data_IF_649745509751
#
_entry.id   IF_649745509751
#
_cell.length_a   1.000
_cell.length_b   1.000
_cell.length_c   1.000
_cell.angle_alpha   90.00
_cell.angle_beta   90.00
_cell.angle_gamma   90.00
#
_symmetry.space_group_name_H-M   'P 1'
#
loop_
_entity.id
_entity.type
_entity.pdbx_description
1 polymer ?
#
# COMPACT_ATOMS: atom_id res chain seq x y z
N UNK A 1 4.77 32.57 15.64
CA UNK A 1 4.21 32.27 14.34
C UNK A 1 3.55 33.14 13.41
N UNK A 2 4.51 33.59 12.06
CA UNK A 2 3.71 34.33 11.63
C UNK A 2 2.08 33.60 10.41
N UNK A 3 1.40 34.89 10.09
CA UNK A 3 -0.03 33.61 10.17
C UNK A 3 -0.11 33.42 8.22
N UNK A 4 -0.24 32.59 7.99
CA UNK A 4 0.04 31.75 7.10
C UNK A 4 -1.40 32.40 6.45
N UNK A 5 -1.40 33.02 5.21
CA UNK A 5 -3.02 33.27 4.27
C UNK A 5 -3.53 32.54 3.78
N UNK A 6 -4.51 32.37 3.82
CA UNK A 6 -5.40 31.42 3.19
C UNK A 6 -5.17 30.75 1.88
N UNK A 7 -4.50 31.92 1.31
CA UNK A 7 -4.36 31.20 -0.50
C UNK A 7 -3.06 30.26 -0.17
N UNK A 8 -2.32 30.42 1.04
CA UNK A 8 -0.91 29.43 0.76
C UNK A 8 -1.72 28.41 1.62
N UNK A 9 -2.95 28.12 2.91
CA UNK A 9 -3.20 27.36 3.32
C UNK A 9 -3.88 26.28 2.13
N UNK A 10 -4.55 26.79 1.41
CA UNK A 10 -5.41 26.11 0.44
C UNK A 10 -4.02 25.59 -0.33
N UNK A 11 -3.06 26.13 -0.52
CA UNK A 11 -2.07 25.10 -1.47
C UNK A 11 -1.78 23.66 -0.58
N UNK A 12 -2.15 23.41 0.38
CA UNK A 12 -2.06 22.13 1.00
C UNK A 12 -2.49 21.00 0.27
N UNK A 13 -4.14 22.07 -0.47
CA UNK A 13 -5.45 21.28 -0.77
C UNK A 13 -5.29 20.68 -2.39
N UNK A 14 -4.28 21.42 -3.11
CA UNK A 14 -4.15 21.09 -4.54
C UNK A 14 -3.59 20.34 -4.61
N UNK A 15 -3.93 19.53 -5.67
CA UNK A 15 -3.46 17.88 -6.35
C UNK A 15 -1.95 18.02 -7.14
N UNK A 16 -1.62 19.48 -7.16
CA UNK A 16 -0.34 19.45 -7.30
C UNK A 16 0.68 19.82 -6.26
N UNK A 17 0.13 19.89 -5.14
CA UNK A 17 1.66 20.11 -4.43
C UNK A 17 2.00 19.35 -3.82
N UNK A 18 3.44 19.48 -3.45
CA UNK A 18 4.37 18.15 -2.85
C UNK A 18 3.68 17.28 -1.38
N UNK A 19 3.07 17.91 -1.10
CA UNK A 19 2.02 17.06 -0.12
C UNK A 19 0.75 16.77 0.24
N UNK A 20 0.16 16.70 -1.74
CA UNK A 20 -0.61 15.36 -1.76
C UNK A 20 0.08 14.32 -2.11
N UNK A 21 1.22 14.24 -2.28
CA UNK A 21 1.89 12.99 -2.23
C UNK A 21 3.13 12.31 -0.91
N UNK A 22 2.66 11.48 -0.26
CA UNK A 22 3.45 11.36 0.67
C UNK A 22 4.94 10.30 0.05
N UNK A 23 5.76 10.96 0.21
CA UNK A 23 7.57 10.41 0.08
C UNK A 23 8.26 10.39 1.26
N UNK A 24 9.34 9.28 1.42
CA UNK A 24 9.82 9.15 2.61
C UNK A 24 10.71 10.70 2.53
N UNK A 25 10.37 11.88 2.90
CA UNK A 25 10.95 13.25 3.00
C UNK A 25 11.54 13.50 4.36
N UNK A 26 12.93 13.40 4.49
CA UNK A 26 13.90 14.02 5.51
C UNK A 26 13.96 15.05 5.89
N UNK A 27 12.73 15.86 5.63
CA UNK A 27 12.38 17.42 5.82
C UNK A 27 12.15 17.35 7.11
N UNK A 28 12.47 19.00 7.75
CA UNK A 28 11.71 19.26 8.66
C UNK A 28 10.30 19.70 8.67
N UNK A 29 9.41 19.04 9.83
CA UNK A 29 7.98 19.64 9.66
C UNK A 29 7.99 21.16 9.95
N UNK A 30 6.85 21.78 9.09
CA UNK A 30 6.39 23.17 9.00
C UNK A 30 4.91 22.80 9.23
N UNK A 31 4.86 24.32 9.19
CA UNK A 31 3.41 24.65 9.82
C UNK A 31 2.28 23.99 8.54
N UNK A 32 2.82 23.96 6.94
CA UNK A 32 1.38 23.18 6.39
C UNK A 32 1.78 21.76 6.75
N UNK A 33 2.79 20.83 6.96
CA UNK A 33 2.56 19.80 7.81
C UNK A 33 1.37 19.54 8.76
N UNK A 34 1.72 20.51 9.95
CA UNK A 34 0.61 20.72 10.90
C UNK A 34 -1.13 20.88 10.42
N UNK A 35 -1.12 22.05 9.52
CA UNK A 35 -1.84 21.93 8.87
C UNK A 35 -2.86 20.52 8.00
N UNK A 36 -1.65 20.29 7.11
CA UNK A 36 -2.33 18.63 7.09
C UNK A 36 -2.59 17.94 7.62
N UNK A 37 -1.96 17.40 8.82
CA UNK A 37 -2.29 16.48 10.00
C UNK A 37 -4.06 17.18 10.28
N UNK A 38 -4.71 18.19 10.58
CA UNK A 38 -5.20 18.79 11.57
C UNK A 38 -6.61 18.95 10.49
N UNK A 39 -6.13 18.63 9.36
CA UNK A 39 -7.35 18.12 7.81
C UNK A 39 -6.99 16.86 7.35
N UNK A 40 -6.59 15.92 8.04
CA UNK A 40 -6.87 14.63 7.82
C UNK A 40 -7.87 13.80 8.23
N UNK A 41 -8.79 13.30 7.50
CA UNK A 41 -9.95 12.42 7.89
C UNK A 41 -9.45 11.31 7.78
N UNK A 42 -9.36 10.24 9.04
CA UNK A 42 -9.11 8.77 8.53
C UNK A 42 -10.36 7.80 8.48
N UNK A 43 -9.42 7.25 7.27
CA UNK A 43 -10.42 7.06 6.30
C UNK A 43 -10.89 5.31 6.96
N UNK A 44 -11.99 5.04 6.73
CA UNK A 44 -12.56 3.53 7.39
C UNK A 44 -11.28 2.14 6.71
N UNK A 45 -11.28 2.47 5.57
CA UNK A 45 -10.35 1.10 5.17
C UNK A 45 -8.81 1.13 5.76
N UNK A 46 -8.14 2.41 6.58
CA UNK A 46 -7.44 2.16 7.11
C UNK A 46 -7.12 1.10 8.98
N UNK A 47 -9.06 1.84 9.54
CA UNK A 47 -9.17 1.14 10.71
C UNK A 47 -9.37 -0.77 10.52
N UNK A 48 -10.16 -0.90 8.81
CA UNK A 48 -9.89 -1.86 8.84
C UNK A 48 -8.77 -3.07 8.65
N UNK A 49 -8.00 -2.32 8.01
CA UNK A 49 -6.11 -2.65 7.69
C UNK A 49 -5.60 -2.81 9.07
N UNK A 50 -5.32 -1.60 9.60
CA UNK A 50 -5.28 -1.99 11.46
C UNK A 50 -6.09 -3.34 11.95
N UNK A 51 -7.25 -3.37 11.85
CA UNK A 51 -7.85 -4.64 12.48
C UNK A 51 -6.84 -6.16 11.85
N UNK A 52 -6.65 -5.99 10.66
CA UNK A 52 -6.19 -7.37 9.84
C UNK A 52 -4.94 -7.26 10.63
N UNK A 53 -4.25 -6.08 10.60
CA UNK A 53 -2.28 -5.96 10.94
C UNK A 53 -2.70 -7.06 12.20
N UNK A 54 -3.38 -6.28 13.35
CA UNK A 54 -3.33 -7.14 14.72
C UNK A 54 -3.74 -8.92 14.66
N UNK A 55 -4.13 -9.03 13.89
CA UNK A 55 -3.53 -10.80 13.75
C UNK A 55 -3.70 -11.83 12.61
N UNK A 56 -2.31 -10.54 11.52
CA UNK A 56 -2.05 -11.54 10.34
C UNK A 56 -0.76 -11.98 10.98
N UNK A 57 -0.48 -13.15 10.28
CA UNK A 57 0.46 -14.49 10.70
C UNK A 57 1.81 -14.45 9.72
N UNK A 58 2.64 -14.98 10.11
CA UNK A 58 3.59 -15.14 9.44
C UNK A 58 3.77 -15.52 8.12
N UNK A 59 4.21 -15.25 7.08
CA UNK A 59 4.21 -15.35 5.83
C UNK A 59 2.66 -15.32 4.75
N UNK A 60 2.01 -14.37 5.19
CA UNK A 60 0.57 -13.61 4.92
C UNK A 60 1.43 -12.63 4.00
N UNK A 61 0.35 -12.40 2.74
CA UNK A 61 0.77 -10.85 2.09
C UNK A 61 -0.69 -10.45 2.20
N UNK A 62 -0.63 -9.03 2.25
CA UNK A 62 -1.34 -8.08 2.37
C UNK A 62 -1.11 -7.04 1.58
N UNK A 63 -1.85 -6.42 0.55
CA UNK A 63 -2.46 -5.80 -0.94
C UNK A 63 -3.26 -4.49 0.14
N UNK A 64 -2.94 -3.77 0.27
CA UNK A 64 -3.47 -2.38 -0.20
C UNK A 64 -3.69 -1.94 -1.94
N UNK A 65 -4.84 -2.05 -2.29
CA UNK A 65 -4.65 -1.93 -3.86
C UNK A 65 -5.73 -0.77 -3.85
N UNK A 66 -5.54 0.14 -5.00
CA UNK A 66 -6.70 0.69 -5.67
C UNK A 66 -5.67 1.58 -6.49
N UNK A 67 -6.71 3.27 -6.86
CA UNK A 67 -5.81 4.42 -8.02
C UNK A 67 -5.10 5.17 -7.66
N UNK A 68 -4.20 5.66 -8.25
CA UNK A 68 -3.73 6.89 -8.33
C UNK A 68 -4.62 8.12 -7.48
N UNK A 69 -3.90 8.42 -6.42
CA UNK A 69 -4.55 9.39 -5.33
C UNK A 69 -5.52 9.03 -4.64
N UNK A 70 -5.66 7.43 -4.43
CA UNK A 70 -6.28 7.20 -3.39
C UNK A 70 -5.99 7.34 -1.83
N UNK A 71 -4.98 7.72 -1.75
CA UNK A 71 -4.00 7.76 -0.09
C UNK A 71 -3.69 6.24 0.42
N UNK A 72 -3.19 5.29 -0.98
CA UNK A 72 -2.26 4.33 0.00
C UNK A 72 -1.20 4.59 0.44
N UNK A 73 -0.47 5.06 -0.29
CA UNK A 73 1.26 5.79 0.16
C UNK A 73 0.90 6.14 1.58
N UNK A 74 0.03 7.06 1.97
CA UNK A 74 -0.27 7.89 2.67
C UNK A 74 -0.84 6.39 4.62
N UNK A 75 -1.59 6.34 4.00
CA UNK A 75 -1.90 4.41 5.14
C UNK A 75 -0.64 3.96 5.16
N UNK A 76 0.28 3.44 4.51
CA UNK A 76 1.16 2.41 4.53
C UNK A 76 2.48 3.28 5.02
N UNK A 77 2.50 4.63 5.17
CA UNK A 77 4.00 5.23 5.46
C UNK A 77 3.56 5.23 6.94
N UNK A 78 2.02 5.74 7.57
CA UNK A 78 1.80 5.46 8.83
C UNK A 78 1.76 4.11 9.15
N UNK A 79 1.23 3.26 8.79
CA UNK A 79 1.50 1.79 9.82
C UNK A 79 2.71 1.30 9.31
N UNK A 80 3.90 1.91 8.63
CA UNK A 80 5.16 1.64 8.65
C UNK A 80 6.09 2.58 9.76
N UNK A 81 5.64 3.41 10.18
CA UNK A 81 5.69 4.70 11.20
C UNK A 81 5.24 4.36 12.43
N UNK A 82 4.81 3.21 12.40
CA UNK A 82 3.95 2.79 14.15
C UNK A 82 4.77 2.01 14.37
N UNK A 83 5.07 1.80 15.42
CA UNK A 83 6.26 0.80 16.23
C UNK A 83 5.34 -0.60 16.14
N UNK A 84 4.30 -0.90 16.37
CA UNK A 84 3.78 -2.20 17.11
C UNK A 84 4.22 -2.59 15.66
N UNK A 85 3.64 -1.96 14.22
CA UNK A 85 4.01 -2.55 12.54
C UNK A 85 4.84 -2.95 12.47
N UNK A 86 6.15 -1.77 12.60
CA UNK A 86 7.36 -1.63 12.04
C UNK A 86 8.15 -2.77 12.49
N UNK A 87 7.94 -3.14 13.25
CA UNK A 87 8.52 -4.21 13.73
C UNK A 87 8.31 -5.59 13.40
N UNK A 88 7.15 -5.78 12.91
CA UNK A 88 6.21 -6.94 12.92
C UNK A 88 6.22 -7.07 11.21
N UNK A 89 6.57 -6.14 10.34
CA UNK A 89 5.90 -6.74 8.68
C UNK A 89 7.07 -5.95 7.86
N UNK A 90 7.19 -6.66 6.67
CA UNK A 90 7.98 -5.77 5.51
C UNK A 90 6.87 -5.47 4.89
N UNK A 91 7.41 -4.10 4.42
CA UNK A 91 6.49 -2.81 3.87
C UNK A 91 6.95 -2.82 2.07
N UNK A 92 6.06 -2.49 1.15
CA UNK A 92 6.74 -2.02 -0.06
C UNK A 92 5.45 -1.08 -0.33
N UNK A 93 5.66 0.25 -0.03
CA UNK A 93 4.89 1.43 -0.57
C UNK A 93 4.30 1.44 -1.66
N UNK A 94 5.06 1.57 -2.83
CA UNK A 94 4.98 1.21 -4.33
C UNK A 94 5.89 0.30 -4.85
N UNK A 95 5.25 -1.27 -4.82
CA UNK A 95 5.60 -2.50 -5.27
C UNK A 95 6.49 -2.21 -6.87
N UNK A 96 6.11 -0.92 -7.70
CA UNK A 96 5.85 -0.97 -8.99
C UNK A 96 7.17 0.03 -9.22
N UNK A 97 7.54 0.68 -8.33
CA UNK A 97 8.84 1.45 -8.57
C UNK A 97 10.19 0.34 -8.43
N UNK A 98 10.72 -0.06 -10.17
CA UNK A 98 11.95 -0.81 -10.18
C UNK A 98 12.83 0.17 -9.40
N UNK A 99 13.69 -1.07 -8.91
CA UNK A 99 15.07 -0.90 -8.24
C UNK A 99 16.18 -0.91 -9.35
N UNK A 100 15.89 -1.07 -10.27
CA UNK A 100 17.34 -1.29 -11.25
C UNK A 100 16.13 -0.91 -12.84
N UNK A 101 17.57 0.04 -13.48
CA UNK A 101 16.81 0.52 -14.98
C UNK A 101 16.21 -0.64 -15.88
N UNK A 102 16.19 -1.59 -15.93
CA UNK A 102 15.33 -2.81 -16.82
C UNK A 102 14.94 -3.62 -16.19
N UNK A 103 14.68 -3.81 -14.80
CA UNK A 103 13.48 -4.39 -14.68
C UNK A 103 12.17 -4.18 -14.35
N UNK A 104 10.75 -4.79 -15.27
CA UNK A 104 9.57 -4.30 -15.03
C UNK A 104 8.81 -4.67 -13.50
N UNK A 105 7.98 -3.81 -13.63
CA UNK A 105 7.08 -4.21 -12.41
C UNK A 105 6.57 -5.15 -12.33
N UNK A 106 6.79 -6.18 -13.21
CA UNK A 106 6.01 -7.73 -12.64
C UNK A 106 7.44 -7.93 -12.59
N UNK A 107 8.70 -8.15 -12.73
CA UNK A 107 9.72 -8.87 -12.39
C UNK A 107 9.88 -8.03 -11.10
N UNK A 108 9.85 -6.87 -10.19
CA UNK A 108 9.92 -6.53 -9.14
C UNK A 108 8.71 -7.74 -8.49
N UNK A 109 8.05 -7.84 -8.56
CA UNK A 109 6.72 -8.22 -8.14
C UNK A 109 7.33 -10.06 -7.78
N UNK A 110 7.67 -10.57 -9.05
CA UNK A 110 8.24 -12.08 -9.18
C UNK A 110 9.61 -11.52 -8.16
N UNK A 111 10.31 -11.06 -7.97
CA UNK A 111 11.62 -11.24 -7.00
C UNK A 111 10.78 -10.76 -5.43
N UNK A 112 9.99 -9.94 -5.54
CA UNK A 112 9.51 -10.16 -4.17
C UNK A 112 8.67 -11.11 -3.77
N UNK A 113 7.55 -11.49 -3.87
CA UNK A 113 7.06 -12.72 -3.99
C UNK A 113 8.24 -14.41 -3.91
N UNK A 114 9.10 -14.73 -4.55
CA UNK A 114 10.22 -14.99 -4.31
C UNK A 114 10.76 -15.33 -3.27
N UNK A 115 11.22 -14.15 -2.69
CA UNK A 115 12.14 -14.17 -1.53
C UNK A 115 10.57 -14.07 -0.10
N UNK A 116 9.80 -13.82 -0.44
CA UNK A 116 8.90 -14.45 0.55
C UNK A 116 8.23 -15.51 0.86
N UNK A 117 8.46 -16.31 1.83
CA UNK A 117 8.02 -17.58 2.54
C UNK A 117 6.91 -17.72 4.02
N UNK A 118 7.34 -19.38 4.29
CA UNK A 118 6.01 -19.12 5.09
C UNK A 118 6.48 -18.17 6.83
N UNK A 119 7.77 -18.45 6.82
CA UNK A 119 8.53 -17.64 8.24
C UNK A 119 8.33 -16.34 7.94
N UNK A 120 8.82 -15.70 6.63
CA UNK A 120 8.96 -14.61 6.70
C UNK A 120 8.05 -13.36 7.45
N UNK A 121 8.22 -12.35 7.98
CA UNK A 121 7.33 -11.45 8.22
C UNK A 121 5.86 -11.65 7.38
N UNK A 122 5.05 -11.23 7.65
CA UNK A 122 3.64 -11.11 6.82
C UNK A 122 4.63 -10.06 6.26
N UNK A 123 3.73 -9.23 5.00
CA UNK A 123 4.44 -8.85 4.31
C UNK A 123 3.23 -7.56 3.30
N UNK A 124 3.28 -6.24 3.63
CA UNK A 124 2.27 -5.41 3.32
C UNK A 124 2.56 -4.28 1.88
N UNK A 125 1.89 -4.93 1.41
CA UNK A 125 1.94 -3.99 -0.50
C UNK A 125 1.34 -3.11 -0.75
N UNK A 126 1.44 -1.85 -1.03
CA UNK A 126 0.70 -0.80 -1.56
C UNK A 126 1.12 -1.21 -3.45
N UNK A 127 -0.36 -1.33 -4.03
CA UNK A 127 -0.19 -1.78 -5.57
C UNK A 127 -1.44 -0.90 -6.33
N UNK A 128 -1.20 -0.39 -6.62
CA UNK A 128 -2.10 0.16 -8.19
C UNK A 128 -3.17 -1.16 -8.55
N UNK A 129 -4.29 -1.29 -8.70
CA UNK A 129 -5.12 -2.27 -9.00
C UNK A 129 -4.74 -2.92 -10.58
N UNK A 130 -4.56 -1.94 -11.27
CA UNK A 130 -4.22 -2.53 -12.42
C UNK A 130 -2.93 -3.14 -12.83
N UNK A 131 -2.13 -2.88 -11.56
CA UNK A 131 -0.62 -3.73 -11.79
C UNK A 131 -0.81 -4.80 -11.04
N UNK A 132 -1.72 -5.19 -10.56
CA UNK A 132 -2.25 -6.35 -9.60
C UNK A 132 -2.62 -7.25 -10.78
N UNK A 133 -3.58 -6.62 -11.48
CA UNK A 133 -4.22 -7.27 -12.78
C UNK A 133 -3.25 -7.83 -13.85
N UNK A 134 -2.08 -7.05 -13.81
CA UNK A 134 -1.04 -7.01 -14.60
C UNK A 134 -0.13 -8.56 -14.25
N UNK A 135 0.14 -8.31 -13.23
CA UNK A 135 0.27 -9.59 -12.32
C UNK A 135 -0.04 -11.03 -12.20
N UNK A 136 -1.11 -10.82 -12.33
CA UNK A 136 -2.07 -12.00 -12.40
C UNK A 136 -1.78 -12.51 -13.50
N UNK A 137 -2.10 -11.88 -14.90
CA UNK A 137 -2.13 -11.81 -16.28
C UNK A 137 -0.48 -12.57 -16.57
N UNK A 138 0.31 -12.42 -15.79
CA UNK A 138 2.12 -11.98 -16.62
C UNK A 138 3.00 -12.80 -15.54
N UNK A 139 2.32 -12.80 -14.09
CA UNK A 139 3.71 -12.76 -13.14
C UNK A 139 3.83 -14.23 -13.42
N UNK A 140 5.42 -15.09 -12.66
CA UNK A 140 5.67 -16.01 -13.21
C UNK A 140 4.78 -17.02 -12.86
N UNK A 141 4.81 -18.32 -13.20
CA UNK A 141 4.21 -19.52 -13.07
C UNK A 141 4.62 -20.08 -11.66
N UNK A 142 5.91 -19.46 -11.16
CA UNK A 142 6.50 -20.11 -9.96
C UNK A 142 4.89 -19.36 -8.79
N UNK A 143 4.61 -18.69 -8.88
CA UNK A 143 3.28 -17.85 -8.06
C UNK A 143 1.97 -18.06 -8.43
N UNK A 144 1.66 -19.08 -8.84
CA UNK A 144 0.46 -19.66 -9.59
C UNK A 144 -0.72 -18.98 -8.52
N UNK A 145 -0.32 -19.37 -7.70
CA UNK A 145 -1.37 -19.70 -6.55
C UNK A 145 -1.88 -18.11 -5.76
N UNK A 146 -0.97 -17.21 -5.48
CA UNK A 146 -1.15 -15.26 -5.65
C UNK A 146 -1.74 -15.03 -7.09
N UNK A 147 -1.00 -15.42 -8.11
CA UNK A 147 -2.34 -15.26 -9.70
C UNK A 147 -3.43 -15.64 -9.09
N UNK A 148 -4.16 -16.87 -9.28
CA UNK A 148 -5.22 -17.01 -8.75
C UNK A 148 -6.14 -16.23 -7.71
N UNK A 149 -5.37 -15.94 -6.70
CA UNK A 149 -6.08 -15.28 -5.47
C UNK A 149 -6.13 -13.70 -6.39
N UNK A 150 -5.49 -13.43 -7.12
CA UNK A 150 -5.49 -11.87 -7.61
C UNK A 150 -7.14 -12.00 -8.38
N UNK A 151 -7.04 -12.69 -9.07
CA UNK A 151 -7.67 -12.83 -10.55
C UNK A 151 -8.85 -13.13 -9.16
N UNK A 152 -9.34 -14.26 -8.89
CA UNK A 152 -10.27 -14.56 -8.01
C UNK A 152 -10.98 -13.27 -7.58
N UNK A 153 -10.14 -12.66 -6.70
CA UNK A 153 -10.39 -11.21 -6.51
C UNK A 153 -11.48 -10.19 -7.04
N UNK A 154 -10.12 -9.88 -8.41
CA UNK A 154 -10.57 -9.13 -9.22
C UNK A 154 -12.45 -9.44 -10.47
N UNK A 155 -12.21 -10.82 -10.17
CA UNK A 155 -13.60 -11.27 -11.06
C UNK A 155 -14.47 -11.09 -10.06
N UNK A 156 -14.31 -11.93 -8.38
CA UNK A 156 -15.14 -11.34 -7.48
C UNK A 156 -16.01 -9.91 -7.44
N UNK A 157 -15.34 -8.63 -7.26
CA UNK A 157 -15.40 -7.33 -7.61
C UNK A 157 -16.60 -7.10 -8.31
N UNK A 158 -17.20 -7.40 -9.61
CA UNK A 158 -18.30 -7.46 -10.09
C UNK A 158 -19.51 -8.48 -9.29
N UNK A 159 -19.72 -8.42 -8.03
CA UNK A 159 -20.37 -8.70 -6.99
C UNK A 159 -20.10 -9.84 -6.24
N UNK A 160 -19.54 -9.24 -5.00
CA UNK A 160 -19.50 -9.67 -3.37
C UNK A 160 -17.89 -10.46 -2.93
N UNK A 161 -17.40 -10.08 -2.00
CA UNK A 161 -16.47 -10.38 -1.44
C UNK A 161 -16.28 -12.25 -1.53
N UNK A 162 -15.13 -12.61 -2.04
CA UNK A 162 -14.78 -13.97 -1.89
C UNK A 162 -14.00 -14.26 -1.10
N UNK A 163 -14.42 -15.38 -0.25
CA UNK A 163 -14.46 -16.20 0.72
C UNK A 163 -13.62 -17.00 -0.04
N UNK A 164 -11.90 -17.08 0.46
CA UNK A 164 -10.95 -18.05 -0.33
C UNK A 164 -10.50 -19.16 0.82
N UNK A 165 -10.05 -20.20 0.29
CA UNK A 165 -10.45 -20.54 1.93
C UNK A 165 -8.59 -20.93 1.74
N UNK A 166 -8.24 -20.45 2.57
CA UNK A 166 -6.89 -20.91 3.16
C UNK A 166 -5.75 -20.33 2.51
N UNK A 167 -5.22 -19.13 3.67
CA UNK A 167 -3.53 -19.31 4.27
C UNK A 167 -3.34 -18.26 2.66
N UNK A 168 -3.24 -17.03 3.44
CA UNK A 168 -1.97 -15.96 2.65
C UNK A 168 -1.97 -14.53 1.86
N UNK A 169 -3.71 -14.31 1.23
CA UNK A 169 -3.64 -13.07 0.40
C UNK A 169 -5.18 -12.27 1.29
N UNK A 170 -5.22 -11.28 1.60
CA UNK A 170 -6.06 -9.92 1.56
C UNK A 170 -6.00 -9.20 1.12
N UNK A 171 -6.70 -8.66 -0.09
CA UNK A 171 -6.93 -7.03 -0.48
C UNK A 171 -7.92 -6.83 0.40
N UNK A 172 -7.41 -5.55 0.77
CA UNK A 172 -8.24 -4.28 1.20
C UNK A 172 -8.23 -2.69 0.46
#
# INVERSE_FOLDING_TARGET
MSAITLRKALGVLAKSSSFSVTTETHRQKDVFDELKEQLFVKQEIEEELQRYLDTATPGEIIFLCGSSGDGKSEILTRCKSDPQYQQKFSFHLDATHSFAPQQSAIDALNDLFENHHSQSYPLLIGINTGMLANFAREGSESHMAIRAAIDSFLFSATGRPASLPQRKLYIF
#
